data_IF_054745606238
#
_entry.id   IF_054745606238
#
_cell.length_a   1.000
_cell.length_b   1.000
_cell.length_c   1.000
_cell.angle_alpha   90.00
_cell.angle_beta   90.00
_cell.angle_gamma   90.00
#
_symmetry.space_group_name_H-M   'P 1'
#
loop_
_entity.id
_entity.type
_entity.pdbx_description
1 polymer ?
#
# COMPACT_ATOMS: atom_id res chain seq x y z
N UNK A 1 -21.59 17.76 21.06
CA UNK A 1 -21.80 17.21 22.56
C UNK A 1 -20.38 15.92 22.36
N UNK A 2 -19.28 16.06 22.06
CA UNK A 2 -18.20 15.41 21.61
C UNK A 2 -17.22 15.41 22.60
N UNK A 3 -17.18 16.07 23.61
CA UNK A 3 -15.72 16.71 24.63
C UNK A 3 -15.36 16.16 25.99
N UNK A 4 -16.26 14.71 25.52
CA UNK A 4 -16.12 13.51 27.00
C UNK A 4 -15.48 12.64 26.55
N UNK A 5 -16.24 11.36 25.50
CA UNK A 5 -15.61 10.55 24.84
C UNK A 5 -14.62 10.15 24.45
N UNK A 6 -13.66 11.27 24.44
CA UNK A 6 -12.63 10.79 23.69
C UNK A 6 -11.65 10.80 25.14
N UNK A 7 -11.35 11.34 26.15
CA UNK A 7 -11.10 10.72 27.65
C UNK A 7 -10.50 9.06 28.26
N UNK A 8 -11.47 8.62 27.69
CA UNK A 8 -11.54 7.44 27.81
C UNK A 8 -10.74 6.29 26.69
N UNK A 9 -10.31 5.23 27.03
CA UNK A 9 -9.42 4.70 25.37
C UNK A 9 -10.87 3.52 24.95
N UNK A 10 -11.33 3.11 25.88
CA UNK A 10 -12.36 2.05 25.11
C UNK A 10 -13.75 2.55 25.26
N UNK A 11 -14.46 3.71 25.28
CA UNK A 11 -15.58 4.00 25.18
C UNK A 11 -16.44 4.81 24.14
N UNK A 12 -17.87 4.01 23.97
CA UNK A 12 -18.62 4.45 22.88
C UNK A 12 -19.28 5.24 23.17
N UNK A 13 -18.85 6.35 21.61
CA UNK A 13 -19.62 7.79 21.49
C UNK A 13 -21.38 7.09 21.84
N UNK A 14 -22.10 8.55 22.06
CA UNK A 14 -23.84 8.00 21.90
C UNK A 14 -23.75 7.75 20.24
N UNK A 15 -23.13 7.61 19.33
CA UNK A 15 -23.14 7.35 17.75
C UNK A 15 -22.91 6.16 17.74
N UNK A 16 -22.45 5.24 18.33
CA UNK A 16 -21.97 4.24 18.29
C UNK A 16 -20.30 3.99 17.92
N UNK A 17 -19.46 4.82 17.84
CA UNK A 17 -18.30 5.23 17.24
C UNK A 17 -17.12 4.77 18.68
N UNK A 18 -16.40 4.24 17.99
CA UNK A 18 -15.10 4.19 19.32
C UNK A 18 -13.73 5.07 18.38
N UNK A 19 -13.96 6.34 19.34
CA UNK A 19 -12.85 7.43 18.70
C UNK A 19 -11.61 7.33 18.51
N UNK A 20 -11.04 6.44 19.68
CA UNK A 20 -9.43 6.04 19.38
C UNK A 20 -9.41 6.02 18.76
N UNK A 21 -9.91 4.76 17.91
CA UNK A 21 -9.80 3.65 17.19
C UNK A 21 -9.43 4.40 15.48
N UNK A 22 -10.47 5.11 15.49
CA UNK A 22 -10.65 6.41 14.37
C UNK A 22 -9.53 7.38 14.49
N UNK A 23 -9.11 7.96 15.55
CA UNK A 23 -7.77 8.66 15.79
C UNK A 23 -6.65 7.87 15.09
N UNK A 24 -6.39 6.29 15.21
CA UNK A 24 -5.79 5.45 14.98
C UNK A 24 -5.79 5.33 13.51
N UNK A 25 -6.45 5.54 13.17
CA UNK A 25 -7.03 5.54 11.55
C UNK A 25 -6.00 7.03 10.69
N UNK A 26 -6.39 8.20 11.40
CA UNK A 26 -5.86 9.30 11.09
C UNK A 26 -4.06 8.86 11.08
N UNK A 27 -3.91 8.33 12.22
CA UNK A 27 -2.21 8.09 12.58
C UNK A 27 -1.99 7.14 11.37
N UNK A 28 -2.54 6.32 10.94
CA UNK A 28 -2.52 5.56 9.37
C UNK A 28 -2.47 6.46 8.27
N UNK A 29 -3.49 7.55 8.18
CA UNK A 29 -2.76 8.41 7.29
C UNK A 29 -1.81 9.08 6.91
N UNK A 30 -1.54 9.46 8.35
CA UNK A 30 0.04 10.31 8.18
C UNK A 30 0.97 9.62 8.12
N UNK A 31 0.57 8.08 7.68
CA UNK A 31 2.04 7.30 7.91
C UNK A 31 2.21 7.42 6.42
N UNK A 32 3.54 7.04 6.00
CA UNK A 32 4.37 6.69 4.20
C UNK A 32 3.93 5.88 3.73
N UNK A 33 3.38 5.94 2.27
CA UNK A 33 2.35 5.22 1.48
C UNK A 33 2.54 3.57 1.27
N UNK A 34 2.03 2.51 1.21
CA UNK A 34 2.46 1.27 0.69
C UNK A 34 1.32 0.97 -0.26
N UNK A 35 1.72 -0.39 -1.02
CA UNK A 35 0.96 -0.93 -1.76
C UNK A 35 1.52 -2.27 -1.81
N UNK A 36 0.63 -3.20 -2.17
CA UNK A 36 0.01 -4.36 -2.87
C UNK A 36 -0.36 -4.51 -3.42
N UNK A 37 0.27 -5.39 -4.76
CA UNK A 37 -0.51 -5.72 -5.55
C UNK A 37 -0.27 -7.25 -6.21
N UNK A 38 -1.32 -8.34 -6.70
CA UNK A 38 -0.87 -9.28 -6.93
C UNK A 38 -0.88 -9.68 -8.44
N UNK A 39 -0.01 -10.74 -8.92
CA UNK A 39 0.58 -11.13 -10.18
C UNK A 39 -0.84 -12.27 -10.18
N UNK A 40 -0.33 -13.18 -11.16
CA UNK A 40 -0.59 -14.04 -11.39
C UNK A 40 0.02 -15.55 -10.39
N UNK A 41 1.32 -15.01 -11.06
CA UNK A 41 2.34 -16.26 -9.76
C UNK A 41 3.33 -15.48 -8.90
N UNK A 42 3.00 -13.85 -8.51
CA UNK A 42 3.78 -13.16 -7.73
C UNK A 42 2.84 -12.48 -7.13
N UNK A 43 3.43 -11.66 -5.85
CA UNK A 43 2.96 -10.51 -5.24
C UNK A 43 4.09 -9.61 -4.58
N UNK A 44 3.73 -8.34 -5.14
CA UNK A 44 4.42 -7.27 -4.97
C UNK A 44 4.08 -6.66 -3.98
N UNK A 45 4.94 -6.33 -3.01
CA UNK A 45 4.97 -5.13 -1.77
C UNK A 45 5.44 -3.64 -2.17
N UNK A 46 5.05 -2.73 -2.70
CA UNK A 46 6.29 -1.49 -2.70
C UNK A 46 5.48 -0.60 -1.62
N UNK A 47 7.02 0.27 -1.28
CA UNK A 47 6.71 1.39 0.00
C UNK A 47 7.38 2.36 -0.20
N UNK A 48 6.81 3.50 -0.32
CA UNK A 48 7.51 4.72 0.01
C UNK A 48 8.74 4.80 0.89
N UNK A 49 9.60 5.22 0.73
CA UNK A 49 10.77 5.25 1.84
C UNK A 49 10.82 7.13 1.28
N UNK A 50 11.20 7.22 3.26
CA UNK A 50 11.29 8.58 3.34
C UNK A 50 12.40 9.13 3.01
N UNK A 51 13.16 10.41 2.03
CA UNK A 51 14.35 10.88 1.86
C UNK A 51 14.92 10.52 2.83
N UNK A 52 15.88 10.23 3.23
CA UNK A 52 16.87 9.89 4.16
C UNK A 52 17.36 11.04 4.58
N UNK A 53 17.69 11.53 5.27
CA UNK A 53 18.84 12.99 5.76
C UNK A 53 19.76 11.98 5.47
N UNK A 54 20.82 12.86 4.42
CA UNK A 54 22.24 13.08 4.35
C UNK A 54 23.11 12.10 5.53
N UNK A 55 22.76 12.26 6.83
CA UNK A 55 23.58 11.48 7.71
C UNK A 55 22.78 10.54 8.29
N UNK A 56 21.62 10.51 7.90
CA UNK A 56 20.74 8.35 8.27
C UNK A 56 21.53 7.80 7.05
N UNK A 57 22.08 6.76 7.68
CA UNK A 57 22.77 5.75 7.37
C UNK A 57 21.35 4.63 7.03
N UNK A 58 21.15 4.43 5.65
CA UNK A 58 20.03 3.91 4.99
C UNK A 58 20.49 2.26 4.96
N UNK A 59 21.74 1.79 5.62
CA UNK A 59 22.03 0.13 5.30
C UNK A 59 21.17 -0.02 6.70
N UNK A 60 21.43 0.41 7.75
CA UNK A 60 21.20 -0.26 8.96
C UNK A 60 19.56 0.26 9.22
N UNK A 61 19.63 1.59 9.26
CA UNK A 61 17.94 2.00 9.20
C UNK A 61 16.80 1.01 8.82
N UNK A 62 16.08 0.70 10.03
CA UNK A 62 14.73 -0.69 9.36
C UNK A 62 13.77 -0.31 7.79
N UNK A 63 14.00 -1.41 7.53
CA UNK A 63 12.79 -1.00 5.97
C UNK A 63 11.50 -1.32 6.77
N UNK A 64 10.54 -1.07 6.20
CA UNK A 64 9.17 -0.86 5.53
C UNK A 64 8.34 -2.17 5.93
N UNK A 65 9.38 -3.05 5.29
CA UNK A 65 8.92 -4.48 5.01
C UNK A 65 9.59 -5.25 5.62
N UNK A 66 9.03 -5.76 6.87
CA UNK A 66 9.08 -6.54 7.68
C UNK A 66 8.71 -8.66 6.96
N UNK A 67 10.19 -9.17 7.15
CA UNK A 67 9.50 -10.42 7.21
C UNK A 67 9.35 -11.03 8.23
N UNK A 68 8.58 -11.68 8.53
CA UNK A 68 7.70 -12.89 9.43
C UNK A 68 7.88 -13.81 9.47
N UNK A 69 7.89 -14.47 7.87
CA UNK A 69 8.77 -15.78 8.10
C UNK A 69 8.51 -16.29 6.45
N UNK A 70 9.81 -17.50 5.98
CA UNK A 70 10.19 -17.61 4.86
C UNK A 70 9.47 -17.29 3.37
N UNK A 71 8.49 -17.72 3.75
CA UNK A 71 7.22 -17.29 2.94
C UNK A 71 5.96 -16.39 3.50
N UNK A 72 6.34 -15.60 4.16
CA UNK A 72 4.93 -14.13 4.87
C UNK A 72 5.96 -13.05 4.60
N UNK A 73 5.29 -12.11 3.97
CA UNK A 73 6.34 -10.55 4.60
C UNK A 73 4.90 -9.54 4.50
N UNK A 74 5.04 -8.48 5.53
CA UNK A 74 3.72 -7.23 5.88
C UNK A 74 4.86 -6.21 5.73
N UNK A 75 3.92 -5.49 4.85
CA UNK A 75 4.38 -3.89 4.78
C UNK A 75 3.49 -3.49 6.00
N UNK A 76 3.84 -1.87 6.27
CA UNK A 76 2.90 -1.30 7.46
C UNK A 76 2.45 0.02 6.97
N UNK A 77 1.91 0.82 7.23
CA UNK A 77 1.50 2.41 7.20
C UNK A 77 1.13 3.06 9.17
N UNK A 78 1.67 3.55 9.48
CA UNK A 78 1.57 4.31 10.75
C UNK A 78 2.99 4.81 11.54
N UNK A 79 2.29 4.63 12.74
CA UNK A 79 3.32 4.26 14.07
C UNK A 79 4.47 3.59 13.73
N UNK A 80 5.74 3.64 13.31
CA UNK A 80 6.71 3.06 13.35
C UNK A 80 7.34 2.07 14.56
N UNK A 81 7.32 2.86 15.82
CA UNK A 81 6.97 1.70 16.90
C UNK A 81 6.05 0.69 17.46
N UNK A 82 4.72 1.14 17.12
CA UNK A 82 3.93 0.05 17.31
C UNK A 82 3.76 -1.55 16.11
N UNK A 83 4.69 -0.48 14.89
CA UNK A 83 4.92 -1.85 13.89
C UNK A 83 5.55 -2.93 13.98
N UNK A 84 6.78 -2.20 15.16
CA UNK A 84 8.16 -3.38 15.82
C UNK A 84 7.23 -4.29 16.38
N UNK A 85 6.18 -4.27 17.52
CA UNK A 85 6.13 -5.23 18.35
C UNK A 85 5.05 -5.52 17.77
N UNK A 86 4.08 -5.50 16.96
CA UNK A 86 2.82 -6.13 15.96
C UNK A 86 3.93 -7.62 15.11
N UNK A 87 5.24 -6.88 14.63
CA UNK A 87 5.95 -7.77 13.49
C UNK A 87 6.29 -8.67 14.72
N UNK A 88 7.30 -8.31 16.23
CA UNK A 88 7.76 -9.18 16.62
C UNK A 88 6.57 -10.59 16.96
N UNK A 89 5.72 -9.88 17.73
CA UNK A 89 4.55 -10.87 17.60
C UNK A 89 4.32 -11.64 16.71
N UNK A 90 3.82 -11.46 15.63
CA UNK A 90 3.10 -12.30 14.33
C UNK A 90 4.74 -12.92 14.01
N UNK A 91 5.90 -12.71 14.32
CA UNK A 91 7.52 -13.82 13.94
C UNK A 91 7.03 -14.78 15.41
N UNK A 92 6.54 -14.50 16.19
CA UNK A 92 6.83 -15.42 17.42
C UNK A 92 5.42 -16.27 17.15
N UNK A 93 4.52 -15.80 17.03
CA UNK A 93 3.46 -17.03 16.47
C UNK A 93 3.58 -17.77 15.53
N UNK A 94 4.24 -17.02 14.39
CA UNK A 94 4.34 -18.12 13.18
C UNK A 94 5.51 -18.98 13.65
N UNK A 95 6.65 -18.98 14.60
CA UNK A 95 7.20 -19.88 14.83
C UNK A 95 6.31 -20.97 15.98
N UNK A 96 5.63 -20.24 16.77
CA UNK A 96 4.46 -21.23 17.40
C UNK A 96 4.22 -22.11 17.22
N UNK A 97 3.54 -21.35 15.62
CA UNK A 97 2.36 -22.65 15.15
C UNK A 97 3.62 -23.56 14.43
N UNK A 98 4.60 -23.56 13.86
CA UNK A 98 5.29 -24.13 13.30
C UNK A 98 5.50 -25.79 14.52
N UNK A 99 6.22 -24.89 15.58
CA UNK A 99 6.55 -25.86 16.32
C UNK A 99 5.01 -26.71 17.07
N UNK A 100 4.02 -26.45 17.36
CA UNK A 100 2.65 -26.89 17.64
C UNK A 100 2.14 -27.86 16.66
N UNK A 101 2.21 -27.65 15.29
CA UNK A 101 1.58 -27.85 14.16
C UNK A 101 2.75 -28.89 12.98
N UNK A 102 4.13 -28.35 13.29
CA UNK A 102 4.74 -29.16 12.59
C UNK A 102 4.54 -28.29 10.92
N UNK A 103 3.76 -27.33 10.76
CA UNK A 103 3.27 -27.01 9.50
C UNK A 103 3.32 -25.39 9.77
N UNK A 104 3.73 -24.51 8.67
CA UNK A 104 3.58 -23.11 8.71
C UNK A 104 2.48 -22.33 8.43
N UNK A 105 2.61 -21.33 9.34
CA UNK A 105 1.20 -20.56 9.26
C UNK A 105 0.60 -20.45 7.73
N UNK A 106 -0.81 -20.28 7.41
CA UNK A 106 -1.32 -19.65 6.53
C UNK A 106 -1.32 -17.83 6.18
N UNK A 107 -1.33 -17.76 4.81
CA UNK A 107 -1.60 -16.51 5.09
C UNK A 107 -2.53 -15.31 5.90
N UNK A 108 -3.39 -16.51 5.77
CA UNK A 108 -4.78 -15.67 6.41
C UNK A 108 -4.75 -16.29 7.58
N UNK A 109 -4.13 -17.26 8.37
CA UNK A 109 -3.93 -17.73 9.94
C UNK A 109 -3.26 -16.24 10.08
N UNK A 110 -2.07 -15.75 10.06
CA UNK A 110 -1.37 -15.20 10.78
C UNK A 110 -1.67 -14.16 10.43
N UNK A 111 -2.63 -13.58 9.38
CA UNK A 111 -3.43 -12.12 9.25
C UNK A 111 -4.53 -11.96 10.18
N UNK A 112 -5.41 -13.02 10.94
CA UNK A 112 -6.27 -13.11 11.90
C UNK A 112 -6.01 -13.07 13.13
N UNK A 113 -4.31 -13.50 13.36
CA UNK A 113 -3.71 -13.56 14.45
C UNK A 113 -3.34 -11.90 14.74
N UNK A 114 -2.55 -11.10 13.95
CA UNK A 114 -2.55 -9.80 13.89
C UNK A 114 -3.23 -8.91 13.83
N UNK A 115 -4.81 -9.60 13.30
CA UNK A 115 -6.14 -8.82 13.10
C UNK A 115 -6.65 -8.66 14.92
N UNK A 116 -6.47 -10.01 15.39
CA UNK A 116 -6.58 -10.27 16.66
C UNK A 116 -6.37 -9.43 17.96
N UNK A 117 -4.53 -9.68 17.73
CA UNK A 117 -4.09 -8.73 18.73
C UNK A 117 -4.40 -7.11 18.44
N UNK A 118 -4.30 -6.32 17.13
CA UNK A 118 -4.84 -4.79 17.10
C UNK A 118 -6.38 -5.15 17.71
N UNK A 119 -7.55 -6.04 17.36
CA UNK A 119 -8.86 -5.53 18.23
C UNK A 119 -8.60 -5.85 19.70
N UNK A 120 -8.15 -7.10 20.63
CA UNK A 120 -7.40 -6.84 21.79
C UNK A 120 -7.31 -5.27 22.08
N UNK A 121 -6.23 -4.52 21.71
CA UNK A 121 -5.95 -3.36 22.07
C UNK A 121 -7.04 -2.37 21.98
N UNK A 122 -8.39 -2.97 20.87
CA UNK A 122 -9.34 -1.86 21.02
C UNK A 122 -10.15 -2.06 22.64
N UNK A 123 -10.62 -3.16 22.77
CA UNK A 123 -11.32 -3.59 24.40
C UNK A 123 -10.64 -3.65 25.12
N UNK A 124 -9.12 -3.63 25.52
CA UNK A 124 -8.78 -3.58 26.76
C UNK A 124 -8.57 -2.03 27.46
N UNK A 125 -8.78 -2.07 28.38
CA UNK A 125 -8.91 -0.94 29.21
C UNK A 125 -7.07 -1.02 29.73
N UNK A 126 -6.77 0.98 29.71
CA UNK A 126 -5.56 1.00 30.29
C UNK A 126 -4.41 1.04 29.02
N UNK A 127 -4.60 0.19 27.43
CA UNK A 127 -4.05 0.65 26.52
C UNK A 127 -4.35 1.04 25.43
N UNK A 128 -3.87 1.78 24.49
CA UNK A 128 -4.41 2.26 23.51
C UNK A 128 -4.43 1.41 21.89
N UNK A 129 -5.57 1.84 20.79
CA UNK A 129 -5.18 0.79 19.97
C UNK A 129 -3.49 1.05 19.16
N UNK A 130 -3.62 -0.20 18.59
CA UNK A 130 -2.21 0.26 17.19
C UNK A 130 -2.36 0.96 16.26
N UNK A 131 -2.10 2.29 16.06
CA UNK A 131 -1.75 3.75 14.92
C UNK A 131 -1.09 3.07 14.06
N UNK A 132 -1.83 1.51 13.07
CA UNK A 132 -1.02 0.87 12.12
C UNK A 132 -2.17 0.08 11.32
N UNK A 133 -1.70 0.31 9.90
CA UNK A 133 -2.65 -0.50 9.21
C UNK A 133 -1.62 -1.48 8.43
N UNK A 134 -1.99 -2.51 8.24
CA UNK A 134 -0.79 -3.70 7.46
C UNK A 134 -1.02 -4.43 6.17
N UNK A 135 -0.43 -4.90 5.00
CA UNK A 135 -0.51 -5.27 4.10
C UNK A 135 0.51 -6.30 4.80
N UNK A 136 -0.33 -7.86 4.76
CA UNK A 136 0.04 -9.06 4.60
C UNK A 136 -0.28 -9.82 3.28
N UNK A 137 1.18 -10.40 3.02
CA UNK A 137 1.20 -11.02 1.56
C UNK A 137 2.15 -12.36 1.60
N UNK A 138 1.81 -13.02 0.78
CA UNK A 138 3.02 -14.37 0.85
C UNK A 138 2.20 -15.53 -0.39
N UNK A 139 2.80 -16.62 -0.01
CA UNK A 139 2.13 -17.82 -0.45
C UNK A 139 1.68 -19.14 0.37
N UNK A 140 0.53 -19.20 0.67
CA UNK A 140 0.49 -20.88 1.76
C UNK A 140 1.08 -21.63 1.18
N UNK A 141 1.59 -22.88 2.24
CA UNK A 141 2.52 -23.71 2.10
C UNK A 141 2.11 -24.68 0.96
N UNK A 142 3.11 -24.85 -0.15
CA UNK A 142 2.77 -25.69 -1.43
C UNK A 142 1.23 -25.11 -2.40
N UNK A 143 1.32 -23.99 -1.84
CA UNK A 143 -0.03 -22.99 -2.66
C UNK A 143 0.88 -22.25 -3.86
N UNK A 144 0.36 -22.38 -5.13
CA UNK A 144 0.37 -21.31 -6.20
C UNK A 144 0.22 -19.82 -6.54
N UNK A 145 -0.86 -19.76 -5.50
CA UNK A 145 -1.66 -18.14 -5.52
C UNK A 145 -1.03 -17.76 -4.83
N UNK A 146 -0.93 -16.17 -4.77
CA UNK A 146 -0.68 -15.06 -4.15
C UNK A 146 -1.70 -14.97 -3.40
N UNK A 147 -1.23 -13.98 -1.98
CA UNK A 147 -1.94 -13.78 -0.84
C UNK A 147 -1.61 -12.49 -0.25
N UNK A 148 -3.00 -11.61 -0.44
CA UNK A 148 -2.61 -10.03 -0.25
C UNK A 148 -4.13 -10.18 0.93
N UNK A 149 -3.52 -9.39 1.74
CA UNK A 149 -4.50 -8.91 3.23
C UNK A 149 -4.64 -7.63 3.79
N UNK A 150 -5.24 -7.29 4.17
CA UNK A 150 -5.13 -5.95 5.00
C UNK A 150 -5.88 -6.00 5.84
N UNK A 151 -5.12 -5.63 7.26
CA UNK A 151 -5.43 -5.33 9.02
C UNK A 151 -5.67 -3.78 8.93
N UNK A 152 -6.28 -3.38 9.84
CA UNK A 152 -7.07 -1.99 10.29
C UNK A 152 -6.50 -1.65 11.80
N UNK A 153 -6.10 -0.52 12.34
CA UNK A 153 -6.82 -0.57 13.90
C UNK A 153 -7.51 -1.28 15.11
N UNK A 154 -8.69 -1.18 14.13
CA UNK A 154 -9.90 -1.68 14.38
C UNK A 154 -9.98 -3.29 14.94
N UNK A 155 -8.60 -3.96 14.18
CA UNK A 155 -8.59 -5.35 13.97
C UNK A 155 -9.66 -5.99 12.72
N UNK A 156 -10.34 -5.56 11.99
CA UNK A 156 -10.90 -6.18 10.42
C UNK A 156 -9.56 -6.27 9.94
N UNK A 157 -9.62 -7.65 9.25
CA UNK A 157 -9.12 -8.01 8.30
C UNK A 157 -10.01 -8.41 6.73
N UNK A 158 -9.18 -7.68 5.55
CA UNK A 158 -9.77 -8.42 4.07
C UNK A 158 -9.05 -8.83 3.69
N UNK A 159 -9.67 -9.67 2.49
CA UNK A 159 -8.44 -9.70 1.16
C UNK A 159 -8.76 -9.18 0.34
N UNK A 160 -7.61 -8.95 -0.53
CA UNK A 160 -7.16 -8.10 -1.48
C UNK A 160 -6.83 -8.71 -3.09
N UNK A 161 -7.17 -7.78 -4.20
CA UNK A 161 -6.41 -7.94 -5.49
C UNK A 161 -5.28 -7.16 -5.34
N UNK A 162 -5.64 -5.84 -5.52
CA UNK A 162 -4.52 -4.93 -5.21
C UNK A 162 -4.99 -3.82 -4.18
N UNK A 163 -3.88 -3.44 -3.26
CA UNK A 163 -4.77 -2.27 -2.08
C UNK A 163 -3.52 -1.27 -1.89
N UNK A 164 -3.85 -0.03 -1.09
CA UNK A 164 -2.70 0.71 -0.75
C UNK A 164 -3.28 1.38 0.47
N UNK A 165 -2.57 1.67 1.28
CA UNK A 165 -2.47 2.45 2.97
C UNK A 165 -1.38 3.22 2.79
N UNK A 166 -1.72 4.02 3.79
CA UNK A 166 -0.84 5.40 4.42
C UNK A 166 -1.48 6.85 3.82
N UNK A 167 -0.70 7.27 3.44
CA UNK A 167 -0.90 9.31 2.86
C UNK A 167 -1.26 8.56 1.78
N UNK A 168 -2.46 9.34 1.38
CA UNK A 168 -2.83 9.57 -0.56
C UNK A 168 -2.87 8.52 -0.93
N UNK A 169 -3.52 7.20 -0.02
CA UNK A 169 -3.69 5.95 -0.71
C UNK A 169 -5.21 5.89 -1.16
N UNK A 170 -6.12 6.89 -0.89
CA UNK A 170 -7.31 6.94 -2.00
C UNK A 170 -6.79 6.98 -3.07
N UNK A 171 -6.22 7.89 -3.33
CA UNK A 171 -5.78 8.19 -4.87
C UNK A 171 -4.96 7.19 -5.66
N UNK A 172 -4.16 6.11 -4.89
CA UNK A 172 -3.46 5.31 -5.18
C UNK A 172 -4.67 4.43 -5.86
N UNK A 173 -5.74 3.80 -5.09
CA UNK A 173 -6.29 2.80 -5.25
C UNK A 173 -7.45 3.22 -6.11
N UNK A 174 -7.67 4.61 -6.64
CA UNK A 174 -8.19 5.05 -7.45
C UNK A 174 -7.29 4.91 -9.02
N UNK A 175 -6.29 4.87 -9.07
CA UNK A 175 -5.26 4.55 -9.81
C UNK A 175 -4.88 2.78 -10.05
N UNK A 176 -5.50 2.08 -8.73
CA UNK A 176 -5.14 0.44 -8.96
C UNK A 176 -6.66 0.26 -9.72
N UNK A 177 -7.65 0.56 -8.89
CA UNK A 177 -8.81 0.54 -9.76
C UNK A 177 -8.82 0.72 -11.18
N UNK A 178 -8.26 1.29 -12.46
CA UNK A 178 -8.77 2.02 -13.60
C UNK A 178 -7.26 0.83 -14.13
N UNK A 179 -6.63 0.40 -13.35
CA UNK A 179 -4.59 -0.44 -13.91
C UNK A 179 -4.86 -1.68 -13.94
N UNK A 180 -5.16 -2.18 -12.69
CA UNK A 180 -5.28 -2.97 -12.65
C UNK A 180 -5.94 -4.32 -13.37
N UNK A 181 -5.25 -5.20 -14.14
CA UNK A 181 -5.35 -6.73 -14.58
C UNK A 181 -5.64 -8.13 -13.52
N UNK A 182 -6.21 -8.97 -13.91
CA UNK A 182 -6.05 -9.97 -13.38
C UNK A 182 -4.70 -10.66 -14.21
N UNK A 183 -4.49 -11.66 -13.74
CA UNK A 183 -3.47 -12.96 -14.17
C UNK A 183 -2.33 -11.86 -14.64
N UNK A 184 -1.81 -10.86 -14.18
CA UNK A 184 -0.73 -9.71 -15.02
C UNK A 184 0.60 -11.21 -14.39
N UNK A 185 1.68 -10.69 -15.35
CA UNK A 185 2.93 -11.38 -15.27
C UNK A 185 4.05 -10.76 -14.23
N UNK A 186 4.62 -11.02 -13.51
CA UNK A 186 5.75 -10.43 -12.80
C UNK A 186 6.19 -9.02 -13.22
N UNK A 187 6.29 -8.79 -14.44
CA UNK A 187 6.83 -7.58 -14.90
C UNK A 187 5.91 -6.62 -14.80
N UNK A 188 4.66 -6.68 -15.34
CA UNK A 188 3.60 -6.13 -14.93
C UNK A 188 3.27 -5.73 -14.02
N UNK A 189 2.96 -6.68 -13.04
CA UNK A 189 2.55 -6.26 -11.87
C UNK A 189 3.75 -5.75 -10.95
N UNK A 190 4.80 -5.75 -11.12
CA UNK A 190 6.10 -4.52 -10.47
C UNK A 190 5.96 -3.69 -10.73
N UNK A 191 5.69 -3.34 -12.21
CA UNK A 191 5.17 -1.92 -12.97
C UNK A 191 4.37 -1.40 -12.41
N UNK A 192 3.07 -2.13 -12.10
CA UNK A 192 1.80 -1.59 -11.74
C UNK A 192 2.32 -0.92 -10.47
N UNK A 193 2.89 -1.93 -9.42
CA UNK A 193 3.12 -1.09 -8.03
C UNK A 193 4.18 -0.08 -7.85
N UNK A 194 4.90 0.34 -8.76
CA UNK A 194 5.75 1.32 -9.30
C UNK A 194 4.95 2.31 -9.51
N UNK A 195 4.17 2.19 -10.91
CA UNK A 195 3.12 3.19 -11.36
C UNK A 195 2.31 4.06 -10.23
N UNK A 196 1.67 2.81 -9.36
CA UNK A 196 1.16 3.47 -8.39
C UNK A 196 1.83 4.29 -7.20
N UNK A 197 3.45 3.89 -6.60
CA UNK A 197 3.61 4.83 -6.22
C UNK A 197 4.22 5.98 -6.45
N UNK A 198 4.24 6.22 -7.79
CA UNK A 198 4.66 6.98 -8.48
C UNK A 198 3.83 8.24 -8.19
N UNK A 199 2.33 8.05 -8.12
CA UNK A 199 1.41 9.32 -8.13
C UNK A 199 1.51 9.75 -7.17
N UNK A 200 2.44 9.43 -6.04
CA UNK A 200 2.27 10.11 -4.01
C UNK A 200 4.06 10.44 -4.47
N UNK A 201 4.75 9.54 -4.54
CA UNK A 201 6.46 10.00 -4.78
C UNK A 201 6.93 11.30 -6.12
N UNK A 202 7.04 12.11 -5.07
CA UNK A 202 7.35 13.22 -6.14
C UNK A 202 8.80 13.10 -6.95
N UNK A 203 9.75 12.32 -6.34
CA UNK A 203 11.29 12.10 -6.15
C UNK A 203 11.75 11.28 -6.69
N UNK A 204 12.14 10.52 -7.54
CA UNK A 204 12.50 9.22 -8.06
C UNK A 204 12.38 7.83 -7.25
N UNK A 205 13.16 6.97 -8.09
CA UNK A 205 13.30 5.25 -7.26
C UNK A 205 14.45 5.21 -6.11
N UNK A 206 14.53 6.54 -5.73
CA UNK A 206 15.35 6.30 -4.79
C UNK A 206 14.51 6.33 -3.20
N UNK A 207 13.67 6.66 -3.38
CA UNK A 207 12.58 6.64 -2.63
C UNK A 207 11.36 5.78 -2.34
N UNK A 208 11.81 4.79 -3.25
CA UNK A 208 10.94 3.27 -3.51
C UNK A 208 11.91 2.19 -2.97
N UNK A 209 11.10 1.43 -2.30
CA UNK A 209 11.41 0.07 -2.10
C UNK A 209 9.85 -1.05 -2.76
N UNK A 210 10.89 -1.72 -3.14
CA UNK A 210 9.88 -3.40 -4.02
C UNK A 210 10.77 -4.32 -3.44
N UNK A 211 9.64 -5.20 -2.77
CA UNK A 211 9.54 -6.85 -2.35
C UNK A 211 8.71 -7.54 -3.56
N UNK A 212 9.22 -8.83 -4.32
CA UNK A 212 8.92 -9.27 -4.43
C UNK A 212 9.00 -10.61 -4.03
N UNK A 213 7.20 -11.09 -4.13
CA UNK A 213 7.41 -12.63 -3.59
C UNK A 213 6.96 -13.56 -4.47
N UNK A 214 7.83 -14.79 -4.72
CA UNK A 214 7.18 -16.29 -5.71
C UNK A 214 6.96 -16.88 -4.80
N UNK A 215 5.96 -18.06 -5.34
CA UNK A 215 6.02 -19.64 -4.56
C UNK A 215 7.17 -20.43 -4.55
N UNK A 216 7.68 -20.58 -3.28
CA UNK A 216 8.74 -21.81 -2.77
C UNK A 216 9.95 -20.94 -3.41
N UNK A 217 10.40 -18.94 -3.08
CA UNK A 217 11.58 -18.55 -3.47
C UNK A 217 11.69 -18.18 -2.08
N UNK A 218 12.55 -17.74 -1.90
CA UNK A 218 13.07 -16.12 -1.32
C UNK A 218 12.43 -14.77 -1.36
N UNK A 219 11.97 -13.96 -0.58
CA UNK A 219 11.63 -12.68 -0.95
C UNK A 219 13.06 -12.20 -1.81
N UNK A 220 12.52 -11.33 -2.43
CA UNK A 220 13.30 -10.70 -3.17
C UNK A 220 13.12 -9.17 -3.01
N UNK A 221 14.55 -8.58 -2.69
CA UNK A 221 14.47 -6.93 -2.71
C UNK A 221 15.14 -6.31 -3.75
N UNK A 222 14.51 -5.77 -4.80
CA UNK A 222 14.86 -5.37 -5.83
C UNK A 222 15.65 -4.14 -5.84
N UNK A 223 16.51 -4.43 -6.43
CA UNK A 223 17.68 -3.28 -5.87
C UNK A 223 17.14 -2.10 -6.60
N UNK A 224 18.26 -0.63 -6.47
CA UNK A 224 17.41 0.31 -6.53
C UNK A 224 17.77 1.13 -8.10
N UNK A 225 18.91 -0.05 -8.43
CA UNK A 225 19.22 0.07 -10.26
C UNK A 225 18.22 -0.42 -10.96
N UNK A 226 17.27 -1.33 -10.47
CA UNK A 226 16.16 -2.03 -11.57
C UNK A 226 15.22 -1.43 -11.20
N UNK A 227 15.06 -0.52 -10.05
CA UNK A 227 13.68 0.28 -9.83
C UNK A 227 14.06 1.78 -10.68
N UNK A 228 15.25 1.87 -10.83
CA UNK A 228 15.90 3.19 -11.49
C UNK A 228 15.07 2.71 -12.72
N UNK A 229 15.63 1.62 -13.30
CA UNK A 229 15.44 1.37 -14.79
C UNK A 229 13.72 1.20 -15.12
N UNK A 230 13.22 0.65 -14.37
CA UNK A 230 11.56 0.50 -14.23
C UNK A 230 10.67 2.01 -13.89
N UNK A 231 10.94 2.80 -13.40
CA UNK A 231 11.15 4.54 -13.40
C UNK A 231 10.98 5.54 -14.58
N UNK A 232 12.31 5.30 -15.37
CA UNK A 232 12.56 5.63 -16.11
C UNK A 232 12.14 5.15 -17.58
N UNK A 233 11.64 4.21 -17.84
CA UNK A 233 10.91 3.57 -18.65
C UNK A 233 9.17 4.22 -18.67
N UNK A 234 8.98 4.36 -17.25
CA UNK A 234 7.85 4.51 -16.82
C UNK A 234 7.05 5.98 -17.50
N UNK A 235 8.25 7.14 -16.96
CA UNK A 235 8.68 8.50 -17.08
C UNK A 235 8.79 8.54 -18.93
N UNK A 236 9.48 7.73 -19.47
CA UNK A 236 9.33 8.17 -21.63
C UNK A 236 8.01 7.40 -21.21
N UNK A 237 7.31 6.52 -21.43
CA UNK A 237 5.83 5.99 -21.63
C UNK A 237 5.04 7.62 -21.57
N UNK A 238 4.79 8.22 -19.97
CA UNK A 238 3.69 8.78 -19.57
C UNK A 238 4.06 9.96 -20.81
N UNK A 239 5.65 10.77 -20.89
CA UNK A 239 6.09 11.82 -21.96
C UNK A 239 5.47 11.36 -23.07
N UNK A 240 5.48 10.28 -23.79
CA UNK A 240 4.84 9.49 -25.24
C UNK A 240 3.60 9.93 -25.17
N UNK A 241 2.94 9.24 -24.33
CA UNK A 241 1.82 9.81 -24.38
C UNK A 241 1.08 10.95 -24.19
N UNK A 242 1.58 12.03 -23.12
CA UNK A 242 1.33 13.39 -23.41
C UNK A 242 1.52 13.97 -24.75
N UNK A 243 2.80 13.67 -25.18
CA UNK A 243 3.08 13.85 -26.62
C UNK A 243 1.88 13.70 -28.03
N UNK A 244 1.71 12.62 -27.81
CA UNK A 244 0.55 11.76 -28.60
C UNK A 244 -0.73 12.68 -28.49
N UNK A 245 -1.20 13.03 -27.05
CA UNK A 245 -2.24 13.57 -26.85
C UNK A 245 -1.98 15.12 -27.36
N UNK A 246 -1.11 15.48 -27.46
CA UNK A 246 -0.92 16.90 -27.86
C UNK A 246 -1.52 17.00 -29.38
N UNK A 247 -0.46 16.11 -30.32
CA UNK A 247 -0.65 15.90 -31.44
C UNK A 247 -1.98 15.29 -31.80
N UNK A 248 -2.95 15.25 -31.36
CA UNK A 248 -4.40 14.27 -31.05
C UNK A 248 -5.57 15.70 -31.45
N UNK A 249 -5.04 16.81 -30.84
CA UNK A 249 -6.07 17.96 -30.96
C UNK A 249 -5.99 19.25 -31.48
N UNK A 250 -7.04 18.58 -32.68
CA UNK A 250 -7.28 19.66 -33.96
C UNK A 250 -7.92 20.66 -33.41
N UNK A 251 -7.21 21.90 -33.89
CA UNK A 251 -8.02 23.27 -33.69
C UNK A 251 -8.90 23.20 -34.10
N UNK A 252 -10.39 22.69 -33.37
CA UNK A 252 -12.03 23.12 -34.15
C UNK A 252 -12.24 24.43 -34.61
N UNK A 253 -12.32 24.38 -36.15
CA UNK A 253 -12.40 25.55 -37.17
C UNK A 253 -13.93 26.45 -36.42
N UNK A 254 -13.49 27.20 -35.46
CA UNK A 254 -14.47 27.73 -35.58
C UNK A 254 -14.74 28.99 -36.48
N UNK A 255 -15.92 28.76 -37.43
CA UNK A 255 -15.94 29.61 -38.70
C UNK A 255 -16.52 30.95 -37.67
N UNK A 256 -16.10 31.88 -37.71
CA UNK A 256 -16.45 33.88 -37.21
C UNK A 256 -17.19 33.81 -38.47
N UNK A 257 -18.29 33.43 -38.90
CA UNK A 257 -19.03 34.51 -40.10
C UNK A 257 -19.03 35.54 -39.58
N UNK A 258 -18.47 37.13 -40.07
CA UNK A 258 -18.59 37.88 -39.75
C UNK A 258 -19.62 38.65 -41.61
N UNK A 259 -20.59 38.58 -41.46
CA UNK A 259 -21.94 39.08 -42.29
C UNK A 259 -21.30 40.55 -41.94
N UNK A 260 -21.09 40.84 -42.99
CA UNK A 260 -20.93 42.51 -44.06
C UNK A 260 -21.74 42.02 -45.17
N UNK A 261 -23.05 42.85 -44.52
CA UNK A 261 -24.16 43.38 -45.53
C UNK A 261 -23.59 44.45 -46.38
N UNK A 262 -23.08 43.94 -47.42
CA UNK A 262 -23.18 45.30 -48.55
C UNK A 262 -24.48 45.90 -49.49
N UNK A 263 -25.00 47.05 -48.81
CA UNK A 263 -25.26 48.05 -49.57
C UNK A 263 -25.45 47.77 -50.98
N UNK A 264 -26.32 48.21 -51.64
CA UNK A 264 -27.20 49.07 -52.98
C UNK A 264 -27.20 48.01 -54.35
N UNK A 265 -28.27 47.35 -54.60
CA UNK A 265 -29.07 48.70 -55.58
C UNK A 265 -29.01 48.33 -56.93
N UNK A 266 -30.36 48.39 -58.20
CA UNK A 266 -31.16 49.60 -58.18
C UNK A 266 -32.37 48.75 -57.93
#
# INVERSE_FOLDING_TARGET
MASGYDRALSVFSPDGHVFQVEYAGEAVKRGTCAVGVKGKDVVVLGCEKRSAMKLQDTRITPSKIGLIDAHVCLAFAGLNADARILVDKARLEAQSHRLNLEDPVTIEYITKYVAGVQQRYTQSGGVRPFGISTLIVGFDSGGKTPRLYQTEPSGIYSAWKANAIGRSSKTVREFLERNYKEDMDREATVRLAIKSLLEVVQTGAKNIEIAVMAPGKPIEMLPVEDIESYVKNIEQEKQEEAAKKKTGRTPGQGSAAILTRTQDEP
#
